data_IF_279385372220
#
_entry.id   IF_279385372220
#
_cell.length_a   1.000
_cell.length_b   1.000
_cell.length_c   1.000
_cell.angle_alpha   90.00
_cell.angle_beta   90.00
_cell.angle_gamma   90.00
#
_symmetry.space_group_name_H-M   'P 1'
#
loop_
_entity.id
_entity.type
_entity.pdbx_description
1 polymer ?
#
# COMPACT_ATOMS: atom_id res chain seq x y z
N UNK A 1 -8.49 19.04 11.79
CA UNK A 1 -6.84 18.57 11.82
C UNK A 1 -5.96 19.69 11.11
N UNK A 2 -5.30 20.08 12.06
CA UNK A 2 -4.52 21.58 11.49
C UNK A 2 -4.12 21.70 9.63
N UNK A 3 -4.66 22.46 8.39
CA UNK A 3 -4.28 22.46 6.99
C UNK A 3 -2.92 21.91 7.06
N UNK A 4 -2.23 22.12 7.56
CA UNK A 4 -0.37 22.23 7.42
C UNK A 4 -0.17 20.87 8.11
N UNK A 5 -0.85 20.08 8.81
CA UNK A 5 -0.31 18.30 8.87
C UNK A 5 -1.17 17.85 7.79
N UNK A 6 -2.02 18.35 7.29
CA UNK A 6 -2.97 17.39 6.28
C UNK A 6 -1.87 17.32 4.56
N UNK A 7 -1.54 18.81 4.63
CA UNK A 7 -0.51 19.09 3.38
C UNK A 7 0.99 18.17 3.60
N UNK A 8 1.28 17.70 4.62
CA UNK A 8 2.75 16.85 4.69
C UNK A 8 2.03 15.24 4.92
N UNK A 9 1.11 14.72 5.32
CA UNK A 9 0.53 13.51 5.31
C UNK A 9 0.08 12.90 4.24
N UNK A 10 -0.33 13.53 3.85
CA UNK A 10 -0.90 13.33 1.96
C UNK A 10 0.19 13.24 0.77
N UNK A 11 1.25 13.77 0.88
CA UNK A 11 2.22 13.15 0.23
C UNK A 11 3.49 12.17 1.01
N UNK A 12 2.93 12.25 1.86
CA UNK A 12 3.94 11.34 3.15
C UNK A 12 3.14 9.74 2.98
N UNK A 13 1.79 9.35 2.66
CA UNK A 13 1.09 8.93 2.28
C UNK A 13 1.27 7.92 1.33
N UNK A 14 1.27 9.04 -0.14
CA UNK A 14 1.36 8.74 -1.33
C UNK A 14 3.43 8.08 -1.35
N UNK A 15 3.83 8.51 -0.75
CA UNK A 15 5.50 7.63 -1.33
C UNK A 15 5.75 6.49 -0.33
N UNK A 16 4.69 6.66 0.66
CA UNK A 16 4.64 5.45 1.62
C UNK A 16 4.24 3.96 0.98
N UNK A 17 3.33 4.43 0.10
CA UNK A 17 2.24 3.43 -0.91
C UNK A 17 3.06 2.96 -2.30
N UNK A 18 4.07 3.60 -2.68
CA UNK A 18 5.17 3.40 -3.77
C UNK A 18 6.07 2.78 -3.07
N UNK A 19 6.69 3.28 -2.17
CA UNK A 19 7.75 2.23 -1.46
C UNK A 19 7.46 0.79 -0.87
N UNK A 20 5.80 0.98 -0.32
CA UNK A 20 5.33 -0.90 0.03
C UNK A 20 5.43 -1.47 -1.49
N UNK A 21 5.03 -0.91 -2.18
CA UNK A 21 4.31 -1.63 -3.59
C UNK A 21 5.92 -1.93 -4.39
N UNK A 22 6.96 -1.24 -4.79
CA UNK A 22 8.17 -1.65 -4.72
C UNK A 22 9.26 -2.43 -4.02
N UNK A 23 8.60 -2.29 -2.81
CA UNK A 23 9.33 -3.33 -2.04
C UNK A 23 9.18 -5.06 -2.59
N UNK A 24 7.42 -4.63 -2.30
CA UNK A 24 6.50 -6.10 -2.96
C UNK A 24 7.12 -6.62 -3.65
N UNK A 25 7.11 -5.77 -4.98
CA UNK A 25 8.24 -6.07 -6.34
C UNK A 25 9.61 -6.50 -6.45
N UNK A 26 10.55 -5.88 -5.87
CA UNK A 26 11.50 -6.81 -5.37
C UNK A 26 11.75 -8.05 -4.34
N UNK A 27 10.44 -7.87 -3.16
CA UNK A 27 10.96 -9.18 -2.72
C UNK A 27 10.25 -10.46 -3.26
N UNK A 28 9.32 -10.06 -4.02
CA UNK A 28 8.49 -10.94 -4.68
C UNK A 28 9.33 -11.57 -5.70
N UNK A 29 10.17 -10.85 -6.53
CA UNK A 29 10.76 -11.20 -7.83
C UNK A 29 11.66 -11.96 -7.05
N UNK A 30 12.96 -11.81 -5.92
CA UNK A 30 13.40 -12.80 -4.67
C UNK A 30 12.74 -13.91 -4.70
N UNK A 31 11.65 -14.02 -4.20
CA UNK A 31 10.98 -15.21 -4.11
C UNK A 31 10.51 -16.27 -4.48
N UNK A 32 10.46 -15.22 -5.93
CA UNK A 32 9.92 -16.48 -6.92
C UNK A 32 11.26 -16.53 -8.51
N UNK A 33 11.75 -15.64 -8.53
CA UNK A 33 12.62 -16.29 -9.67
C UNK A 33 14.16 -15.88 -8.73
N UNK A 34 14.84 -15.52 -7.52
CA UNK A 34 15.92 -16.41 -6.76
C UNK A 34 16.56 -17.48 -7.31
N UNK A 35 17.73 -17.59 -7.33
CA UNK A 35 18.58 -18.91 -7.24
C UNK A 35 18.58 -19.63 -6.26
N UNK A 36 18.41 -18.95 -5.08
CA UNK A 36 18.61 -19.91 -3.74
C UNK A 36 16.82 -19.81 -3.06
N UNK A 37 16.26 -21.12 -3.34
CA UNK A 37 15.42 -21.22 -2.65
C UNK A 37 14.61 -21.17 -1.14
N UNK A 38 15.96 -21.30 -0.51
CA UNK A 38 16.22 -20.72 0.69
C UNK A 38 15.83 -19.80 0.90
N UNK A 39 16.39 -18.48 0.64
CA UNK A 39 16.63 -17.21 0.65
C UNK A 39 14.79 -17.13 0.12
N UNK A 40 13.77 -17.44 -0.92
CA UNK A 40 12.63 -17.39 -1.21
C UNK A 40 12.36 -17.81 -0.33
N UNK A 41 12.19 -19.29 0.28
CA UNK A 41 11.21 -19.36 1.58
C UNK A 41 11.63 -18.23 2.58
N UNK A 42 12.82 -17.93 3.50
CA UNK A 42 12.79 -16.95 4.24
C UNK A 42 12.03 -15.61 4.22
N UNK A 43 11.93 -14.94 2.61
CA UNK A 43 11.67 -14.08 2.59
C UNK A 43 9.74 -13.80 1.92
N UNK A 44 9.38 -15.44 1.45
CA UNK A 44 8.20 -15.36 1.52
C UNK A 44 7.28 -14.99 2.62
N UNK A 45 7.22 -14.61 3.75
CA UNK A 45 6.75 -13.61 4.82
C UNK A 45 6.58 -12.51 4.40
N UNK A 46 7.39 -11.83 4.42
CA UNK A 46 7.82 -10.40 4.23
C UNK A 46 7.49 -9.95 2.89
N UNK A 47 7.25 -10.31 2.10
CA UNK A 47 6.74 -10.75 1.14
C UNK A 47 4.82 -10.80 1.01
N UNK A 48 4.58 -11.50 1.47
CA UNK A 48 3.17 -11.82 1.82
C UNK A 48 2.34 -10.49 2.45
N UNK A 49 3.40 -10.50 3.83
CA UNK A 49 3.21 -9.00 4.20
C UNK A 49 2.95 -7.68 3.47
N UNK A 50 3.93 -7.45 2.61
CA UNK A 50 4.44 -6.47 2.06
C UNK A 50 3.22 -6.61 1.10
N UNK A 51 2.65 -7.69 0.06
CA UNK A 51 1.18 -7.51 -0.23
C UNK A 51 -0.39 -7.34 0.46
N UNK A 52 0.03 -7.81 1.38
CA UNK A 52 -1.64 -7.11 2.15
C UNK A 52 -1.32 -6.32 2.40
N UNK A 53 -0.10 -5.76 2.84
CA UNK A 53 -0.11 -3.99 3.02
C UNK A 53 -0.71 -3.42 1.85
N UNK A 54 0.17 -3.42 0.62
CA UNK A 54 -0.41 -2.64 -0.70
C UNK A 54 -2.10 -3.17 -1.13
N UNK A 55 -2.86 -4.39 -0.53
CA UNK A 55 -3.68 -4.85 -1.11
C UNK A 55 -4.69 -3.37 -0.16
N UNK A 56 -4.26 -3.45 1.18
CA UNK A 56 -5.14 -2.70 2.37
C UNK A 56 -5.25 -1.19 1.64
N UNK A 57 -3.89 -0.93 1.62
CA UNK A 57 -3.42 0.71 0.77
C UNK A 57 -4.99 1.05 0.19
N UNK A 58 -4.89 0.29 -1.17
CA UNK A 58 -5.90 -0.03 -2.35
C UNK A 58 -7.28 0.10 -1.67
N UNK A 59 -8.21 -0.53 -0.98
CA UNK A 59 -9.08 -0.73 -0.73
C UNK A 59 -9.80 0.25 0.20
N UNK A 60 -8.27 0.73 0.90
CA UNK A 60 -8.81 2.04 2.37
C UNK A 60 -8.90 3.29 1.21
N UNK A 61 -8.23 3.55 -0.40
CA UNK A 61 -8.54 4.41 -0.82
C UNK A 61 -10.10 4.34 -1.65
N UNK A 62 -10.28 3.28 -2.02
CA UNK A 62 -11.43 2.56 -2.84
C UNK A 62 -12.70 3.24 -1.51
N UNK A 63 -12.30 2.80 -0.31
CA UNK A 63 -13.65 2.75 0.51
C UNK A 63 -13.90 4.56 0.79
N UNK A 64 -12.63 5.31 1.32
CA UNK A 64 -12.38 7.06 1.08
C UNK A 64 -13.42 7.20 0.09
N UNK A 65 -13.09 6.44 -1.39
CA UNK A 65 -13.44 7.40 -2.72
C UNK A 65 -15.39 7.14 -2.85
N UNK A 66 -15.10 5.93 -2.58
CA UNK A 66 -17.08 5.38 -2.30
C UNK A 66 -17.36 6.51 -1.40
N UNK A 67 -16.97 6.54 -0.01
CA UNK A 67 -17.28 7.40 1.23
C UNK A 67 -17.59 8.61 0.66
N UNK A 68 -16.72 9.45 -0.55
CA UNK A 68 -16.56 10.54 -0.71
C UNK A 68 -18.47 10.77 -1.90
N UNK A 69 -18.10 10.16 -2.90
CA UNK A 69 -18.92 9.92 -3.73
C UNK A 69 -20.46 10.00 -2.76
N UNK A 70 -20.70 8.92 -2.10
CA UNK A 70 -21.96 9.26 -1.12
C UNK A 70 -22.24 10.22 -0.49
N UNK A 71 -21.42 10.53 0.48
CA UNK A 71 -21.70 11.90 1.63
C UNK A 71 -21.91 13.06 0.09
N UNK A 72 -21.23 13.05 -0.99
CA UNK A 72 -21.55 14.24 -1.69
C UNK A 72 -22.54 14.37 -2.51
N UNK A 73 -23.48 13.35 -2.55
CA UNK A 73 -24.60 13.12 -2.61
C UNK A 73 -25.89 13.57 -1.46
N UNK A 74 -24.88 13.83 -0.42
CA UNK A 74 -25.94 14.23 0.91
C UNK A 74 -26.63 15.59 1.19
N UNK A 75 -25.61 16.11 0.23
CA UNK A 75 -25.23 18.24 0.83
C UNK A 75 -26.11 18.06 -0.43
N UNK A 76 -26.70 17.64 -1.73
CA UNK A 76 -27.81 18.16 -2.31
C UNK A 76 -28.80 17.94 -1.86
#
# INVERSE_FOLDING_TARGET
>A
MNERKRRILEPAANAAEVLIVLSAAITGWLVFFGQDQLLGAFLFPTFLFAVVFAVYGVLSRLALAILRARYRSCEK
#
